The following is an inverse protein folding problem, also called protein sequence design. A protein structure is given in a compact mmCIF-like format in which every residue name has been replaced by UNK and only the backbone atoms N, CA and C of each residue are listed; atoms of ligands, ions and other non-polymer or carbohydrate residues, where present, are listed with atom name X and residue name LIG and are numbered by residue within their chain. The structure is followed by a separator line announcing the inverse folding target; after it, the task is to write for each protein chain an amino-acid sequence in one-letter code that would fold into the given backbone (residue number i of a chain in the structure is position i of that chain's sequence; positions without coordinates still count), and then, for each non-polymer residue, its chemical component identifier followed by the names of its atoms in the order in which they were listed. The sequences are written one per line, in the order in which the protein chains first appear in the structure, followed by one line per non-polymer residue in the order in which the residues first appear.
data_IF_512700551284
#
_entry.id   IF_512700551284
#
_cell.length_a   1.000
_cell.length_b   1.000
_cell.length_c   1.000
_cell.angle_alpha   90.00
_cell.angle_beta   90.00
_cell.angle_gamma   90.00
#
_symmetry.space_group_name_H-M   'P 1'
#
loop_
_entity.id
_entity.type
_entity.pdbx_description
1 polymer ?
#
# COMPACT_ATOMS: atom_id res chain seq x y z
N UNK A 1 -2.16 -13.88 22.57
CA UNK A 1 -2.25 -15.14 21.51
C UNK A 1 -2.32 -14.64 19.95
N UNK A 2 -1.34 -14.65 19.14
CA UNK A 2 -1.16 -14.42 17.61
C UNK A 2 -2.14 -14.64 17.07
N UNK A 3 -3.17 -15.98 17.72
CA UNK A 3 -3.89 -16.28 16.08
C UNK A 3 -5.83 -15.25 16.14
N UNK A 4 -5.09 -13.90 17.22
CA UNK A 4 -6.68 -13.31 17.51
C UNK A 4 -6.41 -11.91 16.63
N UNK A 5 -5.34 -11.58 16.22
CA UNK A 5 -5.05 -10.42 15.86
C UNK A 5 -5.67 -10.57 14.04
N UNK A 6 -6.49 -9.39 13.55
CA UNK A 6 -6.76 -9.55 12.17
C UNK A 6 -5.55 -9.41 11.39
N UNK A 7 -4.77 -8.20 11.21
CA UNK A 7 -4.02 -8.05 10.60
C UNK A 7 -2.87 -9.37 10.20
N UNK A 8 -2.46 -10.10 11.41
CA UNK A 8 -1.77 -11.06 11.36
C UNK A 8 -2.93 -12.26 10.79
N UNK A 9 -3.74 -12.59 10.75
CA UNK A 9 -4.91 -13.58 10.02
C UNK A 9 -4.68 -13.26 8.49
N UNK A 10 -4.69 -12.05 8.35
CA UNK A 10 -4.95 -11.33 6.83
C UNK A 10 -3.51 -11.21 6.40
N UNK A 11 -2.49 -11.52 6.74
CA UNK A 11 -1.50 -11.36 6.36
C UNK A 11 -0.99 -13.00 6.01
N UNK A 12 -0.92 -14.13 6.72
CA UNK A 12 -0.94 -15.25 6.85
C UNK A 12 -1.91 -15.62 5.73
N UNK A 13 -3.08 -14.90 5.63
CA UNK A 13 -4.18 -15.59 4.63
C UNK A 13 -3.49 -15.09 3.16
N UNK A 14 -2.56 -14.14 3.17
CA UNK A 14 -2.19 -13.52 2.03
C UNK A 14 -1.09 -14.85 1.68
N UNK A 15 -0.25 -15.41 2.30
CA UNK A 15 0.34 -16.18 1.56
C UNK A 15 0.09 -17.30 1.24
N UNK A 16 -1.04 -18.14 2.03
CA UNK A 16 -1.88 -18.88 1.02
C UNK A 16 -2.35 -18.65 -0.28
N UNK A 17 -3.28 -17.29 -0.28
CA UNK A 17 -3.61 -16.46 -1.61
C UNK A 17 -2.37 -16.91 -2.66
N UNK A 18 -1.35 -16.52 -2.43
CA UNK A 18 -0.15 -16.08 -3.57
C UNK A 18 0.45 -17.71 -3.49
N UNK A 19 0.38 -18.52 -2.56
CA UNK A 19 0.77 -19.87 -3.15
C UNK A 19 -0.24 -20.47 -4.08
N UNK A 20 -1.43 -20.25 -3.73
CA UNK A 20 -2.23 -20.70 -4.69
C UNK A 20 -2.21 -19.92 -5.86
N UNK A 21 -1.94 -18.90 -6.28
CA UNK A 21 -2.12 -18.07 -7.50
C UNK A 21 -0.93 -18.55 -8.35
N UNK A 22 0.11 -18.45 -8.25
CA UNK A 22 1.72 -18.65 -9.09
C UNK A 22 2.39 -19.96 -8.30
N UNK A 23 1.75 -20.79 -6.99
CA UNK A 23 2.56 -21.82 -6.72
C UNK A 23 4.20 -21.80 -5.97
N UNK A 24 5.06 -22.50 -5.88
CA UNK A 24 6.27 -22.49 -5.28
C UNK A 24 7.25 -22.69 -5.83
N UNK A 25 8.46 -21.89 -6.00
CA UNK A 25 9.56 -22.22 -6.74
C UNK A 25 10.38 -23.70 -6.38
N UNK A 26 10.85 -24.15 -7.75
CA UNK A 26 11.59 -25.54 -7.46
C UNK A 26 13.21 -25.30 -6.77
N UNK A 27 13.31 -24.10 -6.96
CA UNK A 27 14.81 -23.80 -6.06
C UNK A 27 14.52 -23.71 -4.76
N UNK A 28 12.84 -23.79 -3.99
CA UNK A 28 12.50 -23.34 -2.68
C UNK A 28 12.87 -21.54 -2.43
N UNK A 29 11.96 -21.56 -1.25
CA UNK A 29 11.50 -20.42 -1.00
C UNK A 29 12.29 -18.96 -0.48
N UNK A 30 13.49 -19.43 -0.42
CA UNK A 30 14.87 -18.68 0.04
C UNK A 30 15.69 -17.91 -1.24
N UNK A 31 15.05 -18.51 -2.65
CA UNK A 31 15.65 -18.00 -3.69
C UNK A 31 15.27 -16.59 -3.94
N UNK A 32 16.04 -15.84 -4.48
CA UNK A 32 15.54 -14.44 -5.15
C UNK A 32 14.83 -13.85 -4.15
N UNK A 33 13.61 -12.99 -4.70
CA UNK A 33 12.98 -11.83 -4.53
C UNK A 33 11.57 -12.81 -4.36
N UNK A 34 11.44 -14.09 -4.27
CA UNK A 34 10.02 -15.01 -3.71
C UNK A 34 9.93 -14.78 -2.85
N UNK A 35 10.59 -14.92 -1.55
CA UNK A 35 10.13 -14.97 -0.05
C UNK A 35 10.01 -12.85 0.11
N UNK A 36 10.83 -12.22 -0.34
CA UNK A 36 10.47 -11.10 0.29
C UNK A 36 9.11 -10.20 -0.73
N UNK A 37 9.07 -10.61 -1.76
CA UNK A 37 7.69 -10.72 -2.17
C UNK A 37 6.56 -11.01 -1.75
N UNK A 38 6.30 -12.04 -1.49
CA UNK A 38 5.56 -12.83 -0.41
C UNK A 38 5.02 -12.08 0.54
N UNK A 39 5.84 -11.53 1.54
CA UNK A 39 5.75 -10.85 2.76
C UNK A 39 5.34 -9.51 2.43
N UNK A 40 5.85 -8.53 1.26
CA UNK A 40 5.05 -7.36 0.94
C UNK A 40 3.85 -7.47 0.47
N UNK A 41 3.65 -8.69 -0.60
CA UNK A 41 2.25 -9.33 -0.73
C UNK A 41 1.24 -9.42 0.28
N UNK A 42 1.22 -9.63 1.33
CA UNK A 42 0.89 -10.54 2.33
C UNK A 42 0.29 -9.06 2.88
N UNK A 43 1.48 -8.48 3.75
CA UNK A 43 1.04 -7.26 4.37
C UNK A 43 0.51 -6.45 3.13
N UNK A 44 0.17 -6.26 2.16
CA UNK A 44 -0.62 -5.51 1.35
C UNK A 44 -1.77 -6.10 1.32
N UNK A 45 -2.20 -7.96 1.49
CA UNK A 45 -3.52 -8.20 1.48
C UNK A 45 -4.08 -7.84 2.93
N UNK A 46 -3.45 -7.95 3.72
CA UNK A 46 -3.56 -7.47 5.23
C UNK A 46 -3.81 -6.04 4.81
N UNK A 47 -3.82 -4.93 4.61
CA UNK A 47 -3.96 -3.60 4.53
C UNK A 47 -5.25 -3.63 3.65
N UNK A 48 -5.08 -4.06 2.25
CA UNK A 48 -5.92 -4.07 1.39
C UNK A 48 -7.40 -4.71 2.76
N UNK A 49 -7.56 -5.61 2.81
CA UNK A 49 -8.59 -6.04 3.83
C UNK A 49 -8.92 -5.33 4.83
N UNK A 50 -7.63 -4.79 5.36
CA UNK A 50 -8.49 -3.13 6.78
C UNK A 50 -9.36 -2.71 6.29
N UNK A 51 -8.89 -2.20 5.13
CA UNK A 51 -10.07 -1.06 4.12
C UNK A 51 -11.17 -1.73 3.25
N UNK A 52 -11.30 -2.53 3.55
CA UNK A 52 -12.57 -3.58 3.16
C UNK A 52 -13.70 -3.33 4.21
N UNK A 53 -13.17 -3.26 5.64
CA UNK A 53 -14.61 -3.39 6.83
C UNK A 53 -14.57 -1.69 7.07
N UNK A 54 -15.87 -1.74 6.93
CA UNK A 54 -16.47 -0.55 7.47
C UNK A 54 -16.50 0.59 8.44
N UNK A 55 -16.28 -0.31 9.38
CA UNK A 55 -15.71 0.24 11.14
C UNK A 55 -14.65 0.32 11.07
N UNK A 56 -13.43 -0.31 10.30
CA UNK A 56 -11.94 -0.16 10.42
C UNK A 56 -11.96 1.29 9.54
N UNK A 57 -12.10 1.87 8.18
CA UNK A 57 -12.02 2.96 7.39
C UNK A 57 -12.92 3.81 8.29
N UNK A 58 -13.78 3.82 8.87
CA UNK A 58 -14.23 5.00 9.60
C UNK A 58 -13.42 5.80 11.03
N UNK A 59 -13.08 4.41 11.07
CA UNK A 59 -12.10 4.87 12.63
C UNK A 59 -10.82 5.27 12.21
N UNK A 60 -9.96 4.99 11.15
CA UNK A 60 -8.68 5.21 10.48
C UNK A 60 -9.26 6.79 10.30
N UNK A 61 -9.86 7.00 9.06
CA UNK A 61 -10.60 8.26 8.72
C UNK A 61 -10.92 9.53 9.83
N UNK A 62 -11.43 8.83 10.88
CA UNK A 62 -11.64 10.01 11.95
C UNK A 62 -10.17 10.33 12.53
N UNK A 63 -9.70 9.39 12.96
CA UNK A 63 -7.99 9.06 13.93
C UNK A 63 -7.16 9.99 12.92
N UNK A 64 -7.55 10.15 11.62
CA UNK A 64 -6.48 11.11 10.79
C UNK A 64 -7.25 12.88 10.34
N UNK A 65 -8.35 11.96 10.59
CA UNK A 65 -9.15 13.75 9.83
C UNK A 65 -8.96 13.63 8.31
N UNK A 66 -8.66 12.44 7.85
CA UNK A 66 -8.84 12.45 6.45
C UNK A 66 -7.50 11.88 5.91
N UNK A 67 -6.39 12.65 6.48
CA UNK A 67 -5.00 12.25 5.95
C UNK A 67 -4.41 10.79 6.34
N UNK A 68 -4.72 10.31 5.19
CA UNK A 68 -3.60 8.74 5.64
C UNK A 68 -2.33 9.07 5.96
N UNK A 69 -1.21 10.21 6.16
CA UNK A 69 -0.09 10.21 6.04
C UNK A 69 0.40 10.26 7.83
N UNK A 70 -0.29 10.77 8.31
CA UNK A 70 -0.41 10.91 9.85
C UNK A 70 -0.51 9.05 10.20
N UNK A 71 0.47 9.05 11.23
CA UNK A 71 0.59 7.81 12.08
C UNK A 71 -0.92 7.35 12.11
N UNK A 72 -1.25 6.37 11.24
CA UNK A 72 -2.48 5.83 12.12
C UNK A 72 -2.57 4.54 11.64
N UNK A 73 -3.71 3.61 11.84
CA UNK A 73 -3.80 1.78 11.68
C UNK A 73 -2.91 1.78 10.51
N UNK A 74 -3.45 2.32 8.85
CA UNK A 74 -3.22 1.73 7.68
C UNK A 74 -1.61 1.63 7.66
N UNK A 75 -0.97 2.71 8.88
CA UNK A 75 0.84 3.26 8.75
C UNK A 75 1.57 1.95 9.41
N UNK A 76 0.71 1.25 10.53
CA UNK A 76 1.33 0.29 11.63
C UNK A 76 0.89 -1.17 11.24
N UNK A 77 1.29 -1.81 10.34
CA UNK A 77 0.66 -2.91 9.75
C UNK A 77 1.25 -4.04 10.95
N UNK A 78 0.86 -4.99 11.27
CA UNK A 78 1.14 -6.19 12.58
C UNK A 78 1.25 -5.03 13.75
N UNK A 79 0.76 -4.64 13.94
CA UNK A 79 0.36 -3.64 15.49
C UNK A 79 -0.02 -4.79 16.87
N UNK A 80 0.85 -4.92 18.04
CA UNK A 80 0.63 -6.06 19.03
C UNK A 80 0.38 -7.53 19.30
N UNK A 81 1.73 -7.97 19.86
CA UNK A 81 2.03 -7.98 20.96
C UNK A 81 3.30 -9.09 21.42
N UNK A 82 4.28 -8.36 22.00
CA UNK A 82 5.97 -8.80 22.13
C UNK A 82 7.01 -8.35 21.87
N UNK A 83 8.23 -8.67 21.64
CA UNK A 83 9.25 -7.57 20.94
C UNK A 83 9.26 -8.27 19.40
N UNK A 84 8.03 -7.60 19.07
CA UNK A 84 8.17 -7.48 17.48
C UNK A 84 7.77 -6.22 16.89
N UNK A 85 8.17 -5.58 15.66
CA UNK A 85 8.68 -4.48 15.29
C UNK A 85 7.67 -4.32 14.30
N UNK A 86 6.91 -2.46 14.68
CA UNK A 86 6.10 -1.90 14.14
C UNK A 86 6.18 -1.83 12.62
N UNK A 87 5.68 -2.40 11.72
CA UNK A 87 5.61 -2.40 10.20
C UNK A 87 4.96 -1.48 9.74
N UNK A 88 5.89 -0.50 9.06
CA UNK A 88 5.98 0.53 8.26
C UNK A 88 4.96 0.25 6.80
N UNK A 89 3.91 0.67 6.56
CA UNK A 89 3.30 0.44 4.99
C UNK A 89 4.21 1.91 4.81
N UNK A 90 3.85 2.86 5.36
CA UNK A 90 4.53 4.19 5.01
C UNK A 90 5.94 4.70 5.33
N UNK A 91 6.89 4.20 4.25
CA UNK A 91 7.71 4.01 4.52
C UNK A 91 8.83 4.69 3.15
N UNK A 92 10.12 5.26 3.32
CA UNK A 92 10.66 6.00 2.51
C UNK A 92 11.97 5.25 2.11
N UNK A 93 11.99 3.56 2.23
CA UNK A 93 12.88 3.13 1.65
C UNK A 93 12.91 2.53 0.13
N UNK A 94 14.10 3.00 -0.51
CA UNK A 94 14.40 2.11 -1.33
C UNK A 94 15.09 0.53 -1.51
N UNK A 95 15.51 0.53 -2.94
CA UNK A 95 16.04 -1.08 -2.92
C UNK A 95 17.55 -1.34 -2.89
N UNK A 96 18.18 -0.05 -3.15
CA UNK A 96 19.78 0.44 -2.48
C UNK A 96 19.95 0.31 -0.91
N UNK A 97 18.72 1.10 -0.30
CA UNK A 97 18.90 1.26 1.31
C UNK A 97 18.79 -0.37 1.95
N UNK A 98 18.12 -1.12 1.25
CA UNK A 98 17.61 -2.72 1.89
C UNK A 98 18.45 -3.38 2.18
N UNK A 99 18.65 -4.59 2.77
CA UNK A 99 19.30 -5.78 3.06
C UNK A 99 18.49 -7.05 2.11
N UNK A 100 19.54 -8.25 2.55
CA UNK A 100 18.78 -9.33 1.93
C UNK A 100 17.76 -10.02 2.88
N UNK A 101 17.62 -9.41 4.09
CA UNK A 101 16.63 -9.77 4.96
C UNK A 101 15.34 -9.38 4.61
N UNK A 102 14.11 -10.78 4.61
CA UNK A 102 12.93 -10.96 3.41
C UNK A 102 12.42 -9.86 4.31
N UNK A 103 12.14 -8.96 5.66
CA UNK A 103 11.17 -8.46 6.07
C UNK A 103 11.77 -7.05 5.25
N UNK A 104 13.11 -6.75 5.25
CA UNK A 104 13.64 -5.56 4.90
C UNK A 104 13.43 -5.43 3.71
N UNK A 105 13.68 -6.00 2.89
CA UNK A 105 13.55 -6.22 1.70
C UNK A 105 12.14 -6.52 0.93
N UNK A 106 11.15 -6.15 1.61
CA UNK A 106 9.83 -6.02 1.03
C UNK A 106 9.43 -4.67 1.22
N UNK A 107 10.37 -3.82 1.92
CA UNK A 107 9.43 -2.61 2.65
C UNK A 107 9.35 -1.72 1.29
N UNK A 108 10.35 -1.58 0.57
CA UNK A 108 9.94 -0.65 -0.99
C UNK A 108 8.87 -1.26 -1.65
N UNK A 109 8.78 -2.54 -1.87
CA UNK A 109 7.79 -2.59 -2.55
C UNK A 109 6.23 -2.68 -2.06
N UNK A 110 6.11 -3.05 -0.72
CA UNK A 110 5.15 -2.57 0.32
C UNK A 110 4.94 -0.96 -0.22
N UNK A 111 5.49 0.32 0.41
CA UNK A 111 6.12 1.32 0.20
C UNK A 111 5.57 1.94 -0.88
N UNK A 112 5.57 1.38 -2.29
CA UNK A 112 5.24 2.10 -3.41
C UNK A 112 3.36 1.72 -3.87
N UNK A 113 3.15 0.42 -3.37
CA UNK A 113 1.61 0.45 -3.38
C UNK A 113 1.12 1.10 -2.59
N UNK A 114 1.35 1.57 -1.48
CA UNK A 114 0.90 1.86 -0.38
C UNK A 114 0.54 3.54 -0.56
N UNK A 115 2.02 4.28 -1.23
CA UNK A 115 1.72 5.66 -1.62
C UNK A 115 0.96 5.83 -2.55
N UNK A 116 0.69 4.74 -3.53
CA UNK A 116 -0.33 4.94 -4.88
C UNK A 116 -1.67 4.70 -4.38
N UNK A 117 -1.95 4.47 -3.16
CA UNK A 117 -3.13 4.45 -2.84
C UNK A 117 -3.46 5.71 -2.43
N UNK A 118 -2.47 6.25 -1.57
CA UNK A 118 -2.35 7.85 -1.01
C UNK A 118 -2.38 8.49 -2.19
N UNK A 119 -1.51 8.30 -3.41
CA UNK A 119 -1.78 9.58 -4.19
C UNK A 119 -2.62 9.57 -5.07
N UNK A 120 -3.57 8.32 -5.45
CA UNK A 120 -4.95 7.69 -6.25
C UNK A 120 -6.21 8.88 -5.25
N UNK A 121 -6.04 8.59 -4.07
CA UNK A 121 -6.93 9.12 -2.89
C UNK A 121 -6.94 10.26 -2.77
N UNK A 122 -5.17 11.15 -3.02
CA UNK A 122 -5.49 12.66 -2.83
C UNK A 122 -5.85 13.17 -4.17
N UNK A 123 -5.37 12.70 -5.62
CA UNK A 123 -6.17 13.12 -6.59
C UNK A 123 -7.57 12.75 -6.78
N UNK A 124 -8.43 11.91 -6.60
CA UNK A 124 -9.44 12.09 -6.40
C UNK A 124 -10.12 12.62 -5.20
N UNK A 125 -9.53 13.18 -3.83
CA UNK A 125 -10.01 14.21 -3.48
C UNK A 125 -10.03 15.56 -4.09
N UNK A 126 -9.41 16.12 -4.97
CA UNK A 126 -8.93 17.23 -5.38
C UNK A 126 -10.09 17.32 -6.37
N UNK A 127 -10.08 16.34 -7.55
CA UNK A 127 -11.06 16.09 -8.30
C UNK A 127 -12.44 16.43 -7.88
N UNK A 128 -12.95 15.90 -6.83
CA UNK A 128 -14.28 15.64 -6.21
C UNK A 128 -14.66 17.32 -5.79
N UNK A 129 -13.73 17.71 -5.04
CA UNK A 129 -13.29 19.37 -4.45
C UNK A 129 -13.72 19.23 -3.36
N UNK A 130 -12.98 18.16 -2.91
CA UNK A 130 -12.87 17.70 -1.53
C UNK A 130 -11.74 17.95 -0.77
N UNK A 131 -10.59 18.75 -1.44
CA UNK A 131 -9.31 19.48 -1.06
C UNK A 131 -8.68 20.28 -2.09
N UNK A 132 -7.62 20.98 -1.80
CA UNK A 132 -6.90 22.17 -2.96
C UNK A 132 -6.19 21.43 -3.82
N UNK A 133 -5.53 21.68 -4.97
CA UNK A 133 -5.20 21.10 -6.12
C UNK A 133 -3.55 21.64 -5.64
N UNK A 134 -3.39 22.09 -4.67
CA UNK A 134 -1.67 21.89 -3.52
C UNK A 134 -2.03 20.80 -3.08
N UNK A 135 -2.19 19.96 -2.94
CA UNK A 135 -2.66 18.62 -2.11
C UNK A 135 -1.43 17.73 -2.89
N UNK A 136 -2.42 17.69 -4.56
CA UNK A 136 -1.30 16.53 -5.19
C UNK A 136 -0.08 17.11 -5.83
N UNK A 137 0.30 18.42 -5.26
CA UNK A 137 1.66 19.14 -5.37
C UNK A 137 2.78 18.84 -3.95
N UNK A 138 2.01 17.71 -3.49
CA UNK A 138 2.98 17.18 -2.11
C UNK A 138 3.47 16.10 -2.47
N UNK A 139 5.06 16.35 -2.26
CA UNK A 139 5.97 14.51 -2.76
C UNK A 139 5.38 13.83 -0.99
N UNK A 140 5.15 12.72 -1.10
CA UNK A 140 4.10 12.13 -0.47
C UNK A 140 5.74 10.68 0.47
N UNK A 141 6.32 10.86 -1.09
CA UNK A 141 7.58 9.46 -0.52
C UNK A 141 8.86 10.41 0.70
N UNK A 142 8.85 11.60 0.78
CA UNK A 142 9.86 12.41 1.74
C UNK A 142 8.94 13.64 2.46
N UNK A 143 8.35 13.17 3.45
CA UNK A 143 7.17 13.91 3.71
C UNK A 143 8.47 14.44 5.42
N UNK A 144 8.38 15.56 5.82
CA UNK A 144 7.96 16.08 6.99
C UNK A 144 7.11 16.69 8.15
N UNK A 145 7.42 16.71 9.28
CA UNK A 145 5.97 17.33 10.48
C UNK A 145 5.46 18.23 9.49
N UNK A 146 5.97 19.24 9.17
CA UNK A 146 5.42 20.51 7.92
C UNK A 146 4.61 19.86 6.84
N UNK A 147 4.58 19.11 6.28
CA UNK A 147 4.09 18.77 4.70
C UNK A 147 3.11 18.11 5.64
N UNK A 148 2.80 17.22 6.60
CA UNK A 148 1.84 16.69 7.06
C UNK A 148 0.45 17.53 7.43
N UNK A 149 1.55 18.74 8.48
CA UNK A 149 0.39 19.53 8.79
C UNK A 149 -0.18 20.51 7.75
N UNK A 150 0.76 20.64 6.62
CA UNK A 150 -0.08 21.22 5.72
C UNK A 150 -1.01 20.16 4.63
N UNK A 151 -1.09 18.97 4.73
CA UNK A 151 -1.63 17.77 4.08
C UNK A 151 -3.24 18.03 5.09
N UNK A 152 -2.96 18.04 6.77
CA UNK A 152 -4.08 17.82 7.32
C UNK A 152 -5.01 19.68 7.06
N UNK A 153 -4.03 20.58 6.75
CA UNK A 153 -4.64 21.22 6.79
C UNK A 153 -5.79 22.14 5.51
N UNK A 154 -5.14 20.82 4.27
CA UNK A 154 -5.71 20.89 3.06
C UNK A 154 -6.83 20.23 2.95
N UNK A 155 -7.06 19.44 4.15
CA UNK A 155 -8.25 17.62 4.32
C UNK A 155 -9.14 18.20 5.23
N UNK A 156 -8.78 18.22 6.39
CA UNK A 156 -9.31 18.53 7.03
C UNK A 156 -10.95 19.23 7.85
N UNK A 157 -11.01 20.48 6.93
CA UNK A 157 -12.01 21.49 7.08
C UNK A 157 -13.18 20.31 6.44
N UNK A 158 -12.81 19.66 4.90
CA UNK A 158 -13.47 19.37 4.37
C UNK A 158 -13.70 18.18 4.68
N UNK A 159 -12.87 17.06 5.07
CA UNK A 159 -13.33 15.90 6.37
C UNK A 159 -14.69 16.22 6.77
N UNK A 160 -14.37 17.50 7.77
CA UNK A 160 -15.40 17.48 8.77
C UNK A 160 -16.59 17.55 8.32
N UNK A 161 -16.68 18.41 7.56
CA UNK A 161 -18.31 18.91 6.39
C UNK A 161 -19.05 17.64 5.68
N UNK A 162 -18.04 16.36 4.72
CA UNK A 162 -18.13 15.64 4.26
C UNK A 162 -17.60 14.36 4.68
N UNK A 163 -17.53 13.87 5.39
CA UNK A 163 -16.79 12.73 5.71
C UNK A 163 -17.34 11.28 5.30
N UNK A 164 -18.41 11.15 4.44
CA UNK A 164 -18.75 10.22 3.92
C UNK A 164 -17.87 9.83 1.98
N UNK A 165 -18.06 11.52 1.44
CA UNK A 165 -17.13 11.45 0.40
C UNK A 165 -16.10 11.10 0.42
N UNK A 166 -14.94 11.09 1.57
CA UNK A 166 -13.59 11.01 1.75
C UNK A 166 -13.31 9.47 1.86
N UNK A 167 -14.69 8.57 2.57
CA UNK A 167 -14.78 7.45 2.69
C UNK A 167 -14.75 7.14 1.03
N UNK A 168 -15.76 7.31 0.17
CA UNK A 168 -16.13 7.05 -1.05
C UNK A 168 -14.96 6.91 -1.82
N UNK A 169 -14.03 8.11 -1.66
CA UNK A 169 -13.00 8.32 -2.43
C UNK A 169 -11.57 7.61 -1.89
N UNK A 170 -11.49 6.97 -0.92
CA UNK A 170 -10.41 6.13 -0.26
C UNK A 170 -10.91 4.51 -0.53
N UNK A 171 -12.44 4.03 -0.30
CA UNK A 171 -12.72 2.79 -1.21
C UNK A 171 -12.60 2.63 -2.67
N UNK A 172 -12.35 4.22 -3.42
CA UNK A 172 -12.12 3.85 -4.76
C UNK A 172 -10.77 3.38 -4.95
N UNK A 173 -9.80 4.59 -4.20
CA UNK A 173 -8.61 3.91 -4.67
C UNK A 173 -8.29 2.87 -3.92
N UNK A 174 -8.72 2.45 -2.93
CA UNK A 174 -8.42 0.73 -2.47
C UNK A 174 -8.70 0.16 -3.65
N UNK A 175 -10.15 0.56 -4.13
CA UNK A 175 -10.57 -0.63 -4.95
C UNK A 175 -10.36 -0.61 -6.63
N UNK A 176 -9.50 0.34 -7.47
CA UNK A 176 -8.78 0.78 -7.95
C UNK A 176 -7.39 -0.18 -7.94
N UNK A 177 -6.72 -0.11 -6.85
CA UNK A 177 -4.96 -0.51 -6.62
C UNK A 177 -5.53 -2.08 -6.45
N UNK A 178 -6.68 -2.68 -5.37
CA UNK A 178 -6.49 -4.33 -5.33
C UNK A 178 -6.85 -4.13 -6.77
N UNK A 179 -7.54 -4.40 -7.73
CA UNK A 179 -7.94 -4.17 -9.06
C UNK A 179 -6.50 -4.76 -9.64
N UNK A 180 -6.06 -3.53 -9.71
CA UNK A 180 -4.33 -3.96 -10.47
C UNK A 180 -3.83 -5.15 -10.01
N UNK A 181 -3.36 -5.28 -8.74
CA UNK A 181 -2.87 -6.45 -8.00
C UNK A 181 -3.37 -8.30 -8.41
N UNK A 182 -4.76 -7.63 -7.95
CA UNK A 182 -5.27 -8.94 -7.87
C UNK A 182 -5.22 -9.40 -9.94
N UNK A 183 -5.14 -8.71 -10.68
CA UNK A 183 -4.77 -9.07 -12.68
C UNK A 183 -3.70 -8.74 -12.38
N UNK A 184 -2.50 -8.97 -11.69
CA UNK A 184 -0.81 -8.78 -11.47
C UNK A 184 -0.85 -10.65 -11.39
N UNK A 185 -1.06 -10.71 -9.78
CA UNK A 185 -0.61 -11.60 -9.68
C UNK A 185 -0.52 -13.24 -10.18
N UNK A 186 -1.58 -13.47 -10.81
CA UNK A 186 -2.02 -14.61 -11.68
C UNK A 186 -1.42 -15.02 -12.60
N UNK A 187 -0.64 -13.75 -13.23
CA UNK A 187 0.55 -13.89 -14.41
C UNK A 187 2.04 -13.30 -14.36
N UNK A 188 2.45 -14.03 -12.42
CA UNK A 188 3.21 -14.10 -11.90
C UNK A 188 3.77 -15.87 -11.94
N UNK A 189 5.59 -16.20 -12.10
CA UNK A 189 5.68 -17.12 -12.15
C UNK A 189 6.42 -17.11 -11.01
N UNK A 190 6.87 -18.32 -10.13
CA UNK A 190 7.24 -18.83 -9.21
C UNK A 190 8.85 -19.01 -9.20
N UNK A 191 9.17 -19.52 -10.37
CA UNK A 191 10.59 -19.89 -10.27
C UNK A 191 11.66 -18.74 -10.83
N UNK A 192 10.66 -17.63 -11.53
CA UNK A 192 11.54 -16.30 -12.13
C UNK A 192 11.03 -14.99 -11.89
N UNK A 193 10.51 -15.19 -10.24
CA UNK A 193 9.87 -13.91 -9.78
C UNK A 193 10.97 -12.98 -9.19
N UNK A 194 10.58 -11.71 -9.39
CA UNK A 194 11.87 -10.72 -9.27
C UNK A 194 10.74 -9.25 -9.26
N UNK A 195 11.23 -8.42 -7.90
CA UNK A 195 10.27 -7.25 -7.66
C UNK A 195 10.09 -6.56 -9.04
N UNK A 196 11.44 -6.21 -10.34
CA UNK A 196 11.11 -5.76 -11.46
C UNK A 196 9.96 -6.32 -12.13
N UNK A 197 10.10 -7.56 -12.21
CA UNK A 197 8.74 -8.77 -13.03
C UNK A 197 7.28 -7.96 -12.52
N UNK A 198 7.19 -8.16 -11.03
CA UNK A 198 5.85 -7.64 -10.53
C UNK A 198 5.51 -6.45 -11.00
N UNK A 199 6.38 -5.42 -10.31
CA UNK A 199 6.08 -4.24 -10.51
C UNK A 199 5.50 -4.00 -12.15
N UNK A 200 6.35 -4.36 -12.98
CA UNK A 200 6.02 -3.91 -14.53
C UNK A 200 4.79 -4.85 -14.62
N UNK A 201 4.17 -5.75 -14.17
CA UNK A 201 2.94 -6.68 -14.68
C UNK A 201 2.08 -5.94 -13.61
N UNK A 202 2.26 -4.88 -12.46
CA UNK A 202 1.38 -4.07 -11.67
C UNK A 202 1.02 -2.78 -12.63
N UNK A 203 1.92 -2.26 -13.09
CA UNK A 203 1.95 -1.26 -14.21
C UNK A 203 1.32 -1.44 -15.46
N UNK A 204 1.18 -3.06 -15.95
CA UNK A 204 0.79 -3.12 -17.72
C UNK A 204 -0.92 -3.34 -16.75
N UNK A 205 -1.47 -4.00 -15.85
CA UNK A 205 -2.91 -4.50 -14.92
C UNK A 205 -3.13 -2.54 -14.93
N UNK A 206 -2.48 -2.19 -14.50
CA UNK A 206 -3.15 -0.52 -13.61
C UNK A 206 -3.97 0.08 -15.18
N UNK A 207 -2.95 0.22 -16.27
CA UNK A 207 -3.13 0.71 -17.57
C UNK A 207 -4.75 0.36 -17.81
N UNK A 208 -5.37 -1.03 -17.56
CA UNK A 208 -6.36 -1.48 -17.60
C UNK A 208 -7.49 -1.21 -16.50
N UNK A 209 -7.06 -0.66 -15.71
CA UNK A 209 -7.96 -0.29 -14.63
C UNK A 209 -8.45 1.28 -14.44
N UNK A 210 -6.97 2.14 -14.83
CA UNK A 210 -7.40 3.17 -14.77
C UNK A 210 -6.04 4.06 -15.14
N UNK A 211 -5.65 5.12 -16.51
CA UNK A 211 -4.72 5.19 -16.84
C UNK A 211 -3.51 6.25 -15.85
N UNK A 212 -3.97 7.02 -14.93
CA UNK A 212 -3.32 7.96 -13.71
C UNK A 212 -2.72 6.93 -13.06
N UNK A 213 -3.75 5.00 -13.00
CA UNK A 213 -2.83 4.57 -11.78
C UNK A 213 -1.74 4.35 -12.44
N UNK A 214 -1.60 3.61 -13.58
CA UNK A 214 -0.06 3.13 -14.10
C UNK A 214 0.88 4.47 -13.85
N UNK A 215 0.54 5.40 -14.65
CA UNK A 215 1.44 6.56 -13.93
C UNK A 215 2.06 6.58 -12.40
N UNK A 216 0.85 6.56 -11.43
CA UNK A 216 1.83 6.49 -10.21
C UNK A 216 2.14 5.25 -9.56
N UNK A 217 1.94 4.82 -10.05
CA UNK A 217 2.76 3.23 -10.03
C UNK A 217 4.16 3.14 -10.72
N UNK A 218 4.27 3.45 -11.55
CA UNK A 218 5.51 3.46 -12.00
C UNK A 218 6.24 5.11 -11.95
N UNK A 219 5.67 5.86 -11.03
CA UNK A 219 6.26 7.04 -10.35
C UNK A 219 7.18 6.30 -8.86
N UNK A 220 6.24 5.63 -8.65
CA UNK A 220 6.39 5.31 -6.90
C UNK A 220 7.35 4.25 -6.96
N UNK A 221 7.31 3.13 -8.23
CA UNK A 221 8.55 1.96 -7.95
C UNK A 221 9.54 2.20 -8.64
N UNK A 222 9.81 3.31 -9.60
CA UNK A 222 10.92 3.94 -9.99
C UNK A 222 11.53 4.72 -8.63
N UNK A 223 10.76 5.62 -7.92
CA UNK A 223 11.68 6.34 -6.87
C UNK A 223 12.70 5.06 -5.99
N UNK A 224 11.81 3.97 -5.85
CA UNK A 224 12.00 2.95 -4.74
C UNK A 224 12.89 2.16 -5.52
N UNK A 225 13.75 2.62 -7.26
CA UNK A 225 14.58 1.83 -7.75
C UNK A 225 14.32 0.41 -8.13
N UNK A 226 13.21 -0.24 -8.20
CA UNK A 226 12.39 -0.88 -8.40
C UNK A 226 12.28 -1.53 -10.15
N UNK A 227 11.98 -0.28 -10.44
CA UNK A 227 12.16 -0.68 -12.41
C UNK A 227 13.15 0.47 -12.21
#
# INVERSE_FOLDING_TARGET
PYALNFDVIAHEVGHAILFSLFGTPAGGLTQGDFGPFHEASSDLVSLLSFLNFDSGMDRLLRHCDGNLLVLNELNRIAELTGDRQIRLASNARRMSEVTAEIHDRSRPFTGAVFDTIVDVYHAALVHEGLADERLVGIDIKDLDQSDMQRISDLTSRAFRARPFMFKSMLIRARDEVALALAQAWPRLDADDLSFEKAAALVVDASDRVAPMLAEKFDENFSWREIL
#
